data_IF_578067217366
#
_entry.id   IF_578067217366
#
_cell.length_a   1.000
_cell.length_b   1.000
_cell.length_c   1.000
_cell.angle_alpha   90.00
_cell.angle_beta   90.00
_cell.angle_gamma   90.00
#
_symmetry.space_group_name_H-M   'P 1'
#
loop_
_entity.id
_entity.type
_entity.pdbx_description
1 polymer ?
#
# COMPACT_ATOMS: atom_id res chain seq x y z
N UNK A 1 6.73 -18.54 -19.71
CA UNK A 1 7.23 -17.55 -20.11
C UNK A 1 6.80 -15.69 -19.29
N UNK A 2 7.50 -14.80 -19.30
CA UNK A 2 7.32 -13.68 -18.20
C UNK A 2 6.68 -12.81 -19.35
N UNK A 3 5.62 -11.93 -19.59
CA UNK A 3 5.23 -10.68 -20.05
C UNK A 3 5.46 -9.69 -18.89
N UNK A 4 6.11 -8.47 -19.69
CA UNK A 4 5.84 -7.38 -18.45
C UNK A 4 5.24 -6.00 -19.74
N UNK A 5 4.08 -5.33 -19.05
CA UNK A 5 3.68 -4.30 -19.73
C UNK A 5 4.66 -2.95 -18.61
N UNK A 6 4.73 -1.73 -19.36
CA UNK A 6 5.22 -0.69 -19.05
C UNK A 6 4.75 0.81 -19.22
N UNK A 7 3.86 1.26 -18.80
CA UNK A 7 3.43 2.33 -18.51
C UNK A 7 3.79 3.21 -17.55
N UNK A 8 4.34 4.55 -18.64
CA UNK A 8 5.22 5.57 -18.12
C UNK A 8 4.15 6.73 -17.74
N UNK A 9 4.10 7.08 -16.61
CA UNK A 9 3.29 8.64 -16.41
C UNK A 9 4.31 9.59 -16.04
N UNK A 10 3.86 10.83 -16.09
CA UNK A 10 4.21 12.06 -15.52
C UNK A 10 5.68 11.74 -14.38
N UNK A 11 5.27 11.28 -13.35
CA UNK A 11 5.89 11.21 -11.96
C UNK A 11 5.88 9.53 -11.72
N UNK A 12 5.65 8.39 -12.59
CA UNK A 12 5.92 7.33 -11.89
C UNK A 12 6.00 6.49 -13.24
N UNK A 13 6.15 4.94 -13.38
CA UNK A 13 6.14 4.10 -13.87
C UNK A 13 5.49 2.92 -13.53
N UNK A 14 4.39 2.02 -14.15
CA UNK A 14 3.69 1.20 -13.54
C UNK A 14 4.31 -0.07 -14.96
N UNK A 15 4.69 -0.99 -13.84
CA UNK A 15 4.62 -2.57 -14.52
C UNK A 15 3.74 -3.51 -14.19
N UNK A 16 3.36 -4.04 -15.11
CA UNK A 16 2.39 -5.62 -14.76
C UNK A 16 2.80 -6.28 -15.74
N UNK A 17 3.44 -7.43 -14.54
CA UNK A 17 4.07 -8.70 -14.88
C UNK A 17 3.52 -9.91 -14.93
N UNK A 18 3.10 -10.53 -16.14
CA UNK A 18 2.12 -11.62 -16.82
C UNK A 18 3.10 -12.70 -16.41
N UNK A 19 2.93 -13.83 -15.62
CA UNK A 19 3.64 -15.23 -15.55
C UNK A 19 2.61 -15.89 -14.67
N UNK A 20 3.66 -16.73 -14.43
CA UNK A 20 3.02 -17.96 -13.01
C UNK A 20 2.29 -17.79 -11.63
N UNK A 21 2.55 -15.92 -11.83
CA UNK A 21 1.84 -15.29 -10.76
C UNK A 21 2.23 -13.73 -11.52
N UNK A 22 1.04 -13.22 -11.31
CA UNK A 22 0.72 -11.95 -11.98
C UNK A 22 0.65 -10.94 -10.96
N UNK A 23 1.06 -9.70 -11.32
CA UNK A 23 1.90 -8.81 -10.13
C UNK A 23 1.73 -7.14 -10.98
N UNK A 24 1.02 -6.64 -10.29
CA UNK A 24 1.31 -4.83 -10.57
C UNK A 24 2.21 -4.09 -9.87
N UNK A 25 3.18 -3.79 -10.04
CA UNK A 25 4.22 -2.68 -9.52
C UNK A 25 4.16 -1.30 -9.71
N UNK A 26 4.11 -0.58 -8.48
CA UNK A 26 4.34 0.98 -9.06
C UNK A 26 6.03 1.37 -8.46
N UNK A 27 6.72 2.40 -9.38
CA UNK A 27 7.80 2.81 -9.18
C UNK A 27 8.12 4.72 -9.58
N UNK A 28 8.38 5.31 -8.74
CA UNK A 28 8.83 6.49 -8.59
C UNK A 28 10.46 6.67 -8.50
N UNK A 29 11.03 6.92 -9.58
CA UNK A 29 12.43 7.31 -9.31
C UNK A 29 13.14 6.24 -9.11
N UNK A 30 12.63 5.18 -9.75
CA UNK A 30 13.32 3.83 -9.37
C UNK A 30 12.72 3.08 -7.70
N UNK A 31 12.46 3.85 -7.06
CA UNK A 31 12.15 3.52 -5.89
C UNK A 31 10.46 3.33 -5.99
N UNK A 32 9.63 1.73 -4.85
CA UNK A 32 8.61 1.58 -5.02
C UNK A 32 7.79 2.87 -4.44
N UNK A 33 6.48 2.90 -4.54
CA UNK A 33 5.83 4.14 -4.73
C UNK A 33 4.77 4.27 -5.69
N UNK A 34 3.70 4.61 -4.49
CA UNK A 34 2.42 4.97 -5.08
C UNK A 34 1.43 5.92 -3.99
N UNK A 35 0.62 7.02 -4.17
CA UNK A 35 0.34 7.89 -3.70
C UNK A 35 -1.06 7.27 -3.46
N UNK A 36 -1.88 7.00 -4.56
CA UNK A 36 -3.37 6.88 -4.44
C UNK A 36 -4.06 4.75 -4.82
N UNK A 37 -2.78 4.38 -4.43
CA UNK A 37 -3.15 3.01 -4.09
C UNK A 37 -2.02 2.21 -3.74
N UNK A 38 -2.19 0.76 -3.28
CA UNK A 38 -1.12 -0.37 -3.22
C UNK A 38 0.22 -0.03 -4.54
N UNK A 39 1.09 0.06 -4.41
CA UNK A 39 2.15 -0.19 -4.60
C UNK A 39 2.57 -1.30 -5.22
N UNK A 40 2.23 -2.51 -4.87
CA UNK A 40 2.14 -4.00 -5.20
C UNK A 40 1.16 -4.46 -4.94
N UNK A 41 0.38 -5.16 -6.21
CA UNK A 41 -0.87 -6.15 -6.12
C UNK A 41 -0.61 -7.36 -6.67
N UNK A 42 -0.78 -8.50 -5.88
CA UNK A 42 -0.84 -9.71 -6.74
C UNK A 42 -1.95 -10.30 -7.35
N UNK A 43 -2.51 -11.38 -7.98
CA UNK A 43 -3.76 -11.61 -8.24
C UNK A 43 -4.34 -12.43 -7.41
N UNK A 44 -3.61 -13.23 -5.84
CA UNK A 44 -3.89 -13.45 -5.13
C UNK A 44 -4.81 -12.96 -3.97
N UNK A 45 -4.57 -12.08 -4.42
CA UNK A 45 -5.29 -10.54 -3.31
C UNK A 45 -4.29 -9.94 -2.78
N UNK A 46 -2.82 -10.38 -2.21
CA UNK A 46 -2.22 -9.50 -1.31
C UNK A 46 -1.57 -8.21 -2.12
N UNK A 47 -2.03 -7.13 -1.36
CA UNK A 47 -1.75 -5.42 -1.57
C UNK A 47 -1.16 -5.09 -0.59
N UNK A 48 -0.20 -4.58 -1.18
CA UNK A 48 1.23 -3.43 -0.13
C UNK A 48 1.09 -2.27 -0.32
N UNK A 49 1.35 -1.52 0.26
CA UNK A 49 1.01 0.11 0.15
C UNK A 49 2.71 0.30 0.14
N UNK A 50 3.55 1.57 -0.53
CA UNK A 50 4.79 2.30 -0.13
C UNK A 50 4.99 3.56 -0.71
N UNK A 51 5.64 4.10 -0.22
CA UNK A 51 5.75 5.59 0.01
C UNK A 51 7.51 5.63 0.28
N UNK A 52 8.09 6.26 -1.20
CA UNK A 52 9.41 6.26 -0.73
C UNK A 52 10.17 5.23 -0.38
N UNK A 53 9.39 4.05 -0.84
CA UNK A 53 10.33 2.91 -0.46
C UNK A 53 10.33 1.83 0.76
N UNK A 54 9.28 2.71 1.37
CA UNK A 54 9.22 2.22 3.23
C UNK A 54 7.75 1.65 3.07
N UNK A 55 7.31 0.66 3.57
CA UNK A 55 5.59 -0.05 4.07
C UNK A 55 4.93 1.59 5.11
N UNK A 56 4.10 2.05 4.33
CA UNK A 56 3.47 3.10 4.62
C UNK A 56 1.66 3.40 3.94
N UNK A 57 1.10 3.40 5.01
CA UNK A 57 -0.44 3.64 4.70
C UNK A 57 -0.81 4.66 5.97
N UNK A 58 -1.87 5.89 5.57
CA UNK A 58 -2.01 6.46 6.47
C UNK A 58 -3.61 6.18 6.75
N UNK A 59 -4.20 5.28 6.15
CA UNK A 59 -5.88 5.50 5.85
C UNK A 59 -6.33 3.93 6.26
N UNK A 60 -5.20 3.33 6.38
CA UNK A 60 -6.01 1.53 6.88
C UNK A 60 -4.58 0.58 7.14
N UNK A 61 -4.24 -0.80 6.79
CA UNK A 61 -3.19 -1.73 6.66
C UNK A 61 -2.60 -1.11 5.55
N UNK A 62 -0.83 -1.60 5.90
CA UNK A 62 -0.21 -1.10 4.60
C UNK A 62 -0.02 -2.57 3.82
N UNK A 63 0.21 -3.70 4.54
CA UNK A 63 0.02 -4.98 3.91
C UNK A 63 -1.64 -5.54 3.89
N UNK A 64 -2.12 -5.63 3.32
CA UNK A 64 -3.28 -6.92 3.00
C UNK A 64 -3.06 -7.98 2.20
N UNK A 65 -3.16 -9.08 3.07
CA UNK A 65 -2.88 -10.71 2.76
C UNK A 65 -4.25 -10.79 1.77
N UNK A 66 -4.66 -11.96 0.91
CA UNK A 66 -5.29 -12.56 0.61
C UNK A 66 -6.63 -13.13 1.30
N UNK A 67 -6.11 -13.79 2.48
CA UNK A 67 -6.16 -14.45 3.59
C UNK A 67 -6.97 -13.80 4.98
N UNK A 68 -7.24 -11.97 4.69
CA UNK A 68 -7.66 -11.45 5.62
C UNK A 68 -6.50 -10.86 6.38
N UNK A 69 -5.23 -11.43 6.53
CA UNK A 69 -4.19 -10.91 7.32
C UNK A 69 -3.96 -9.69 6.87
N UNK A 70 -4.04 -8.71 7.73
CA UNK A 70 -3.08 -7.23 7.50
C UNK A 70 -1.97 -6.93 8.40
N UNK A 71 -1.22 -6.00 7.88
CA UNK A 71 -0.08 -5.47 9.41
C UNK A 71 -0.23 -3.65 8.80
N UNK A 72 -0.35 -2.90 9.96
CA UNK A 72 -0.08 -1.82 9.85
C UNK A 72 1.17 -0.98 10.24
N UNK A 73 1.35 -0.35 9.11
CA UNK A 73 2.86 0.54 8.94
C UNK A 73 2.79 1.83 8.95
N UNK A 74 3.53 2.78 9.45
CA UNK A 74 3.92 3.95 8.80
C UNK A 74 5.84 4.28 8.49
N UNK A 75 6.11 4.90 7.59
CA UNK A 75 7.69 4.77 7.40
C UNK A 75 8.22 3.64 7.35
N UNK A 76 8.08 2.14 6.92
CA UNK A 76 8.52 1.21 7.49
C UNK A 76 8.56 0.48 8.81
N UNK A 77 7.60 1.15 9.88
CA UNK A 77 7.49 0.90 11.00
C UNK A 77 6.53 -0.03 10.90
N UNK A 78 6.21 -1.15 11.71
CA UNK A 78 5.09 -2.45 11.89
C UNK A 78 4.76 -1.62 13.41
N UNK A 79 3.51 -1.86 13.43
CA UNK A 79 2.49 -1.85 14.78
C UNK A 79 1.76 -2.78 15.07
N UNK A 80 1.48 -3.56 16.54
CA UNK A 80 1.11 -4.48 16.61
C UNK A 80 -0.72 -4.12 16.35
N UNK A 81 -1.23 -3.61 16.63
CA UNK A 81 -2.38 -3.07 16.91
C UNK A 81 -2.77 -1.88 15.96
N UNK A 82 -4.00 -1.82 15.58
CA UNK A 82 -4.61 -0.55 15.13
C UNK A 82 -4.57 0.37 15.70
N UNK A 83 -5.24 0.41 17.02
CA UNK A 83 -4.87 1.61 17.82
C UNK A 83 -3.58 1.96 18.08
N UNK A 84 -2.45 1.12 18.23
CA UNK A 84 -1.10 1.93 18.55
C UNK A 84 -0.44 2.89 17.20
N UNK A 85 -0.82 1.65 15.51
CA UNK A 85 -0.43 2.87 14.10
C UNK A 85 -1.81 4.42 14.23
N UNK A 86 -2.77 4.54 14.81
CA UNK A 86 -3.76 5.84 14.95
C UNK A 86 -2.53 6.60 15.70
N UNK A 87 -2.35 6.32 16.81
CA UNK A 87 -2.25 6.90 17.80
C UNK A 87 -0.35 7.26 17.39
N UNK A 88 -0.06 6.91 16.34
CA UNK A 88 1.38 7.22 15.45
C UNK A 88 1.05 8.46 14.47
N UNK A 89 -0.30 8.68 14.32
CA UNK A 89 -0.72 9.40 12.97
C UNK A 89 -0.28 11.13 13.14
N UNK A 90 -0.42 11.89 12.49
CA UNK A 90 -0.18 12.95 12.83
C UNK A 90 -1.86 13.63 13.42
N UNK A 91 -1.88 14.57 13.55
CA UNK A 91 -3.54 14.88 14.14
C UNK A 91 -4.68 15.68 12.64
N UNK A 92 -4.04 15.96 11.88
CA UNK A 92 -3.93 16.04 10.60
C UNK A 92 -4.56 14.72 9.56
N UNK A 93 -4.07 13.54 10.08
CA UNK A 93 -3.70 12.59 9.20
C UNK A 93 -5.24 11.82 9.91
N UNK A 94 -4.86 12.01 11.81
CA UNK A 94 -6.51 11.27 12.71
C UNK A 94 -7.27 11.70 12.06
N UNK A 95 -7.52 13.41 11.65
CA UNK A 95 -9.20 13.49 11.33
C UNK A 95 -9.44 12.71 10.21
N UNK A 96 -8.38 13.14 9.36
CA UNK A 96 -8.77 12.19 7.75
C UNK A 96 -9.64 10.75 8.51
N UNK A 97 -8.67 9.89 8.97
CA UNK A 97 -9.21 8.65 8.82
C UNK A 97 -10.13 8.35 9.80
N UNK A 98 -11.00 9.30 10.72
CA UNK A 98 -12.03 8.91 11.74
C UNK A 98 -13.38 9.32 10.74
N UNK A 99 -13.22 9.39 9.37
CA UNK A 99 -14.03 10.10 8.35
C UNK A 99 -13.96 8.45 7.55
N UNK A 100 -13.20 7.71 7.95
CA UNK A 100 -13.17 6.76 6.96
C UNK A 100 -14.08 5.81 6.97
N UNK A 101 -13.79 4.39 6.20
CA UNK A 101 -14.97 3.46 6.65
C UNK A 101 -14.25 2.12 7.53
N UNK A 102 -12.60 2.68 7.63
CA UNK A 102 -12.14 1.68 9.12
C UNK A 102 -12.56 1.66 10.91
N UNK A 103 -12.90 3.30 10.81
CA UNK A 103 -13.41 3.84 11.89
C UNK A 103 -15.27 3.56 12.16
N UNK A 104 -15.66 4.37 10.95
CA UNK A 104 -17.05 4.45 11.05
C UNK A 104 -17.79 3.72 10.56
N UNK A 105 -17.46 2.61 10.10
CA UNK A 105 -18.11 1.08 9.88
C UNK A 105 -17.85 -0.07 11.05
N UNK A 106 -16.90 0.55 11.80
CA UNK A 106 -17.33 -0.23 13.07
C UNK A 106 -16.24 -0.72 13.87
#
# INVERSE_FOLDING_TARGET
MIEVEKNIYPDSIHYYIKGSANKSLWYRHGILHRKDGPAIEYTDGKKSWWINGKLHREDGPAVEWGDGKIEWCLNGTSFKTKEEWFEALTESQKEKILYSEYFIGG
#
